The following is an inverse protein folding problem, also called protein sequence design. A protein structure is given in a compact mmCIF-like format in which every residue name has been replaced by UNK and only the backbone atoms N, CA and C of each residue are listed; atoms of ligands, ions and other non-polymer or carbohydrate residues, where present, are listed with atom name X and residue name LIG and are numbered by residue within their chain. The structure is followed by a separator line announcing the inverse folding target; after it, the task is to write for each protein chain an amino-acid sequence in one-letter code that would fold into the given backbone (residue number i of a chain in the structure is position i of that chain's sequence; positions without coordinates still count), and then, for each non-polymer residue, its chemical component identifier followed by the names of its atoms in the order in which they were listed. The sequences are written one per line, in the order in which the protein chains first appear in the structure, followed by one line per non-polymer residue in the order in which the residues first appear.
data_IF_939888519051
#
_entry.id   IF_939888519051
#
_cell.length_a   1.000
_cell.length_b   1.000
_cell.length_c   1.000
_cell.angle_alpha   90.00
_cell.angle_beta   90.00
_cell.angle_gamma   90.00
#
_symmetry.space_group_name_H-M   'P 1'
#
loop_
_entity.id
_entity.type
_entity.pdbx_description
1 polymer ?
#
# COMPACT_ATOMS: atom_id res chain seq x y z
N UNK A 1 -4.51 -7.21 -11.91
CA UNK A 1 -5.80 -7.67 -12.49
C UNK A 1 -6.17 -8.27 -10.99
N UNK A 2 -7.08 -7.36 -10.21
CA UNK A 2 -7.54 -8.20 -8.74
C UNK A 2 -7.97 -9.18 -9.22
N UNK A 3 -7.89 -9.98 -9.01
CA UNK A 3 -8.69 -11.72 -8.98
C UNK A 3 -8.67 -12.30 -8.05
N UNK A 4 -8.44 -12.14 -7.06
CA UNK A 4 -8.98 -12.98 -5.85
C UNK A 4 -10.17 -12.50 -5.00
N UNK A 5 -11.11 -13.42 -4.73
CA UNK A 5 -12.28 -12.81 -3.96
C UNK A 5 -11.58 -12.97 -2.19
N UNK A 6 -10.53 -14.24 -2.04
CA UNK A 6 -10.08 -14.54 -1.19
C UNK A 6 -9.01 -13.53 -0.26
N UNK A 7 -8.80 -12.80 -1.19
CA UNK A 7 -7.73 -11.37 -0.78
C UNK A 7 -8.66 -9.99 -0.12
N UNK A 8 -9.93 -10.26 -1.29
CA UNK A 8 -11.25 -9.32 -0.72
C UNK A 8 -11.77 -9.67 0.48
N UNK A 9 -12.33 -10.96 1.38
CA UNK A 9 -12.19 -11.14 1.71
C UNK A 9 -11.41 -11.22 3.04
N UNK A 10 -9.89 -11.79 2.61
CA UNK A 10 -9.18 -11.43 3.77
C UNK A 10 -9.31 -9.59 4.41
N UNK A 11 -9.66 -8.88 3.64
CA UNK A 11 -9.31 -7.23 4.29
C UNK A 11 -10.52 -7.10 5.10
N UNK A 12 -12.01 -7.90 4.58
CA UNK A 12 -13.17 -7.91 5.32
C UNK A 12 -13.12 -8.81 6.62
N UNK A 13 -12.34 -9.30 7.38
CA UNK A 13 -11.72 -9.82 7.97
C UNK A 13 -11.41 -8.88 9.31
N UNK A 14 -11.20 -7.43 8.96
CA UNK A 14 -10.95 -6.53 9.27
C UNK A 14 -12.33 -6.09 10.49
N UNK A 15 -12.66 -6.08 9.70
CA UNK A 15 -14.29 -5.60 10.13
C UNK A 15 -15.01 -5.95 11.07
N UNK A 16 -15.89 -5.46 12.31
CA UNK A 16 -17.06 -6.43 12.68
C UNK A 16 -17.48 -7.66 12.03
N UNK A 17 -17.95 -8.69 12.75
CA UNK A 17 -19.17 -9.70 12.33
C UNK A 17 -20.43 -9.01 11.43
N UNK A 18 -20.72 -9.37 10.39
CA UNK A 18 -21.62 -8.70 9.49
C UNK A 18 -21.51 -7.78 8.78
N UNK A 19 -20.62 -6.76 9.20
CA UNK A 19 -20.20 -5.59 8.51
C UNK A 19 -19.38 -6.56 7.00
N UNK A 20 -18.53 -7.61 7.42
CA UNK A 20 -17.75 -8.36 6.05
C UNK A 20 -18.69 -8.72 5.18
N UNK A 21 -19.84 -9.03 5.52
CA UNK A 21 -21.07 -9.88 4.63
C UNK A 21 -21.19 -8.50 3.83
N UNK A 22 -21.94 -7.43 3.58
CA UNK A 22 -21.58 -6.48 3.25
C UNK A 22 -20.45 -5.61 2.40
N UNK A 23 -19.23 -6.35 3.08
CA UNK A 23 -18.05 -5.47 2.15
C UNK A 23 -17.59 -6.33 1.11
N UNK A 24 -18.03 -7.60 1.21
CA UNK A 24 -17.98 -8.84 0.43
C UNK A 24 -18.98 -8.78 -1.17
N UNK A 25 -20.30 -8.15 -0.82
CA UNK A 25 -21.29 -7.73 -1.70
C UNK A 25 -21.08 -6.44 -2.67
N UNK A 26 -20.24 -5.76 -2.05
CA UNK A 26 -19.68 -4.43 -3.27
C UNK A 26 -18.45 -4.89 -4.49
N UNK A 27 -17.52 -6.27 -4.18
CA UNK A 27 -16.86 -7.22 -4.57
C UNK A 27 -17.97 -8.05 -5.91
N UNK A 28 -18.45 -8.43 -5.68
CA UNK A 28 -19.83 -9.15 -6.04
C UNK A 28 -20.51 -8.82 -7.14
N UNK A 29 -20.99 -7.22 -6.96
CA UNK A 29 -21.30 -6.12 -8.02
C UNK A 29 -20.60 -5.50 -8.81
N UNK A 30 -19.39 -5.76 -8.74
CA UNK A 30 -17.98 -5.15 -9.34
C UNK A 30 -18.03 -3.44 -8.59
N UNK A 31 -18.45 -3.24 -7.53
CA UNK A 31 -18.25 -1.78 -7.16
C UNK A 31 -17.28 -2.01 -5.87
N UNK A 32 -16.03 -2.15 -6.24
CA UNK A 32 -14.86 -2.75 -5.10
C UNK A 32 -14.25 -1.17 -4.58
N UNK A 33 -14.40 -0.07 -5.58
CA UNK A 33 -14.53 1.47 -5.28
C UNK A 33 -14.96 1.47 -4.20
N UNK A 34 -16.39 1.48 -4.14
CA UNK A 34 -17.24 1.71 -2.49
C UNK A 34 -17.44 0.96 -1.70
N UNK A 35 -16.31 -0.53 -1.48
CA UNK A 35 -16.16 -1.70 -1.06
C UNK A 35 -15.17 -0.88 -0.68
N UNK A 36 -14.27 -0.40 -0.93
CA UNK A 36 -12.76 0.18 -0.21
C UNK A 36 -13.10 1.28 0.63
N UNK A 37 -13.90 2.21 0.16
CA UNK A 37 -14.47 3.40 0.76
C UNK A 37 -15.33 2.83 2.28
N UNK A 38 -16.62 1.65 1.83
CA UNK A 38 -17.01 1.26 3.08
C UNK A 38 -15.89 0.52 4.02
N UNK A 39 -15.14 -0.38 4.00
CA UNK A 39 -13.86 -0.49 4.82
C UNK A 39 -13.39 0.50 5.42
N UNK A 40 -12.77 1.58 4.83
CA UNK A 40 -12.56 2.73 5.14
C UNK A 40 -13.25 3.28 6.53
N UNK A 41 -14.38 3.44 5.92
CA UNK A 41 -15.26 4.44 6.87
C UNK A 41 -15.33 3.68 7.79
N UNK A 42 -15.89 2.33 7.90
CA UNK A 42 -16.01 1.59 9.26
C UNK A 42 -15.10 1.43 10.15
N UNK A 43 -13.72 0.96 9.50
CA UNK A 43 -12.43 0.79 10.33
C UNK A 43 -12.45 1.73 11.07
N UNK A 44 -12.77 2.84 10.76
CA UNK A 44 -12.50 4.41 11.60
C UNK A 44 -13.60 4.61 12.83
N UNK A 45 -14.88 4.43 12.01
CA UNK A 45 -15.89 4.76 12.86
C UNK A 45 -15.90 3.50 14.32
N UNK A 46 -15.30 2.28 13.93
CA UNK A 46 -15.36 1.47 15.37
C UNK A 46 -13.66 2.00 15.83
N UNK A 47 -13.15 2.50 15.86
CA UNK A 47 -11.89 2.85 16.61
C UNK A 47 -10.78 1.57 16.44
N UNK A 48 -10.93 0.47 15.35
CA UNK A 48 -10.53 -0.54 15.67
C UNK A 48 -9.29 -0.22 15.12
N UNK A 49 -7.91 -1.03 15.76
CA UNK A 49 -7.07 -0.87 15.69
C UNK A 49 -6.77 -2.54 14.35
N UNK A 50 -5.74 -1.42 13.50
CA UNK A 50 -5.70 -2.17 12.41
C UNK A 50 -4.14 -2.90 12.44
N UNK A 51 -3.37 -3.72 12.50
CA UNK A 51 -2.08 -4.41 11.82
C UNK A 51 -1.72 -3.16 10.92
N UNK A 52 -0.31 -3.20 10.74
CA UNK A 52 0.17 -1.78 10.25
C UNK A 52 0.13 -2.94 8.15
N UNK A 53 0.74 -4.05 8.71
CA UNK A 53 0.76 -4.41 7.06
C UNK A 53 -0.90 -4.79 6.44
N UNK A 54 -1.75 -4.83 7.19
CA UNK A 54 -3.23 -5.21 7.04
C UNK A 54 -3.31 -3.55 6.10
N UNK A 55 -3.26 -2.20 6.64
CA UNK A 55 -3.61 -1.34 6.14
C UNK A 55 -2.63 -1.19 5.00
N UNK A 56 -1.31 -1.75 4.42
CA UNK A 56 -0.61 -1.33 3.58
C UNK A 56 -1.04 -2.54 2.25
N UNK A 57 -1.61 -3.88 2.94
CA UNK A 57 -2.73 -4.50 2.02
C UNK A 57 -3.29 -3.50 1.18
N UNK A 58 -4.28 -3.02 2.02
CA UNK A 58 -5.21 -2.48 1.84
C UNK A 58 -4.99 -0.93 0.91
N UNK A 59 -3.67 -0.20 1.20
CA UNK A 59 -3.21 0.52 0.29
C UNK A 59 -3.16 0.70 -1.12
N UNK A 60 -1.88 -1.28 -1.35
CA UNK A 60 -2.22 -2.23 -1.99
C UNK A 60 -3.30 -2.26 -3.29
N UNK A 61 -4.69 -2.79 -2.19
CA UNK A 61 -5.65 -2.71 -3.27
C UNK A 61 -6.02 -1.38 -3.81
N UNK A 62 -6.52 -0.44 -3.00
CA UNK A 62 -6.82 0.79 -3.37
C UNK A 62 -5.95 1.51 -4.58
N UNK A 63 -4.78 1.28 -4.47
CA UNK A 63 -3.99 1.51 -5.97
C UNK A 63 -4.17 1.05 -7.19
N UNK A 64 -4.29 -0.38 -6.92
CA UNK A 64 -4.65 -1.04 -7.81
C UNK A 64 -6.17 -0.77 -8.76
N UNK A 65 -6.95 -0.52 -7.82
CA UNK A 65 -8.25 -0.13 -8.39
C UNK A 65 -8.32 1.48 -8.38
N UNK A 66 -6.96 2.07 -8.49
CA UNK A 66 -7.03 3.55 -8.49
C UNK A 66 -7.54 4.69 -7.81
N UNK A 67 -7.57 3.79 -6.36
CA UNK A 67 -8.81 5.16 -5.59
C UNK A 67 -7.86 5.19 -4.19
N UNK A 68 -6.15 4.86 -4.41
CA UNK A 68 -5.69 5.41 -3.81
C UNK A 68 -5.41 7.00 -3.33
N UNK A 69 -5.25 7.60 -4.48
CA UNK A 69 -4.77 9.25 -4.61
C UNK A 69 -5.57 10.04 -3.63
N UNK A 70 -7.04 9.35 -4.44
CA UNK A 70 -8.49 10.12 -3.09
C UNK A 70 -8.60 9.66 -1.90
N UNK A 71 -8.00 8.41 -1.15
CA UNK A 71 -7.80 7.64 0.14
C UNK A 71 -7.20 8.09 0.87
N UNK A 72 -6.03 8.33 0.29
CA UNK A 72 -4.62 8.50 1.03
C UNK A 72 -4.88 9.37 2.48
N UNK A 73 -5.80 10.26 2.28
CA UNK A 73 -5.83 10.98 3.84
C UNK A 73 -6.49 9.58 4.77
N UNK A 74 -7.39 8.94 4.34
CA UNK A 74 -8.70 8.31 4.82
C UNK A 74 -7.25 6.97 5.75
N UNK A 75 -6.61 6.77 4.92
CA UNK A 75 -5.56 5.61 5.08
C UNK A 75 -5.02 6.19 6.56
N UNK A 76 -4.45 7.42 6.04
CA UNK A 76 -3.36 8.01 7.01
C UNK A 76 -4.25 8.12 8.87
N UNK A 77 -5.41 8.16 8.43
CA UNK A 77 -6.21 8.48 9.75
C UNK A 77 -6.89 7.20 10.52
N UNK A 78 -6.49 6.52 9.65
CA UNK A 78 -6.77 5.04 10.68
C UNK A 78 -6.10 4.54 11.76
N UNK A 79 -6.69 4.03 13.13
CA UNK A 79 -5.97 3.55 14.18
C UNK A 79 -4.95 2.33 14.07
N UNK A 80 -3.66 2.98 13.50
CA UNK A 80 -2.79 1.67 13.58
C UNK A 80 -1.70 1.11 14.59
N UNK A 81 -1.94 -0.43 14.71
CA UNK A 81 -1.37 -0.82 15.85
C UNK A 81 -0.21 -1.33 15.04
N UNK A 82 1.26 -0.36 15.50
CA UNK A 82 2.21 -0.87 14.90
C UNK A 82 2.99 -1.95 15.18
N UNK A 83 2.36 -2.51 16.24
CA UNK A 83 2.95 -3.87 17.00
C UNK A 83 2.41 -4.63 16.23
N UNK A 84 1.38 -4.57 15.64
CA UNK A 84 0.48 -5.35 15.03
C UNK A 84 0.98 -6.48 13.64
N UNK A 85 1.04 -6.97 13.65
CA UNK A 85 1.20 -7.75 11.94
C UNK A 85 2.72 -7.77 11.77
N UNK A 86 2.93 -7.80 9.92
CA UNK A 86 4.31 -8.21 9.63
C UNK A 86 5.15 -6.95 9.38
N UNK A 87 5.94 -6.72 8.86
CA UNK A 87 7.13 -5.38 9.23
C UNK A 87 6.69 -4.62 8.10
N UNK A 88 5.45 -4.21 6.97
CA UNK A 88 5.25 -3.35 5.97
C UNK A 88 4.23 -2.36 6.45
N UNK A 89 4.51 -0.88 6.45
CA UNK A 89 3.27 0.07 6.37
C UNK A 89 3.77 0.52 5.39
N UNK A 90 2.31 1.83 5.66
CA UNK A 90 2.89 3.08 4.82
C UNK A 90 3.69 3.88 5.21
N UNK A 91 5.06 4.12 4.08
CA UNK A 91 5.75 5.26 4.45
C UNK A 91 5.21 6.44 5.14
N UNK A 92 6.12 7.58 6.13
CA UNK A 92 5.87 8.66 6.19
C UNK A 92 5.65 9.69 5.79
N UNK A 93 4.86 10.53 5.64
CA UNK A 93 4.52 11.53 4.91
C UNK A 93 6.47 11.81 4.35
N UNK A 94 6.65 11.74 3.23
CA UNK A 94 8.21 12.24 2.40
C UNK A 94 7.49 13.13 1.08
N UNK A 95 8.38 14.18 0.84
CA UNK A 95 8.35 14.46 -0.64
C UNK A 95 8.84 13.30 -1.78
N UNK A 96 8.60 14.09 -2.91
CA UNK A 96 9.21 12.78 -4.34
C UNK A 96 10.01 13.50 -4.16
N UNK A 97 11.00 12.36 -4.81
CA UNK A 97 12.33 12.52 -5.20
C UNK A 97 12.34 11.92 -6.56
N UNK A 98 13.66 13.39 -7.15
CA UNK A 98 13.68 13.23 -8.79
C UNK A 98 14.36 12.02 -9.11
N UNK A 99 14.24 11.49 -10.28
CA UNK A 99 15.00 10.33 -10.23
C UNK A 99 16.00 10.68 -11.75
N UNK A 100 17.43 10.70 -11.36
CA UNK A 100 18.31 10.82 -12.39
C UNK A 100 17.95 10.53 -14.07
N UNK A 101 18.47 11.48 -15.15
CA UNK A 101 18.17 11.13 -16.09
C UNK A 101 16.85 10.55 -16.43
N UNK A 102 16.02 10.64 -15.57
CA UNK A 102 14.68 10.23 -16.25
C UNK A 102 13.71 11.70 -15.53
N UNK A 103 12.66 12.02 -17.09
CA UNK A 103 11.89 12.83 -16.11
C UNK A 103 10.77 12.16 -15.72
N UNK A 104 10.93 11.83 -14.18
CA UNK A 104 10.26 11.00 -13.75
C UNK A 104 10.91 11.04 -11.93
N UNK A 105 9.38 11.16 -11.18
CA UNK A 105 9.72 11.26 -10.00
C UNK A 105 9.49 9.82 -8.95
N UNK A 106 9.87 9.54 -8.30
CA UNK A 106 9.90 8.80 -6.99
C UNK A 106 9.07 9.42 -5.55
N UNK A 107 8.03 8.43 -5.40
CA UNK A 107 7.36 8.83 -4.07
C UNK A 107 7.30 7.97 -3.03
N UNK A 108 8.29 7.98 -2.24
CA UNK A 108 7.53 6.78 -1.18
C UNK A 108 6.86 6.57 -0.70
N UNK A 109 6.21 5.12 -0.39
CA UNK A 109 4.97 5.18 -0.27
C UNK A 109 4.43 3.63 0.74
N UNK A 110 5.38 2.60 0.57
CA UNK A 110 4.82 1.49 1.77
C UNK A 110 6.81 1.73 1.86
N UNK A 111 7.11 1.13 3.50
CA UNK A 111 8.03 0.82 4.23
C UNK A 111 8.25 -0.36 5.26
N UNK A 112 9.45 -1.36 5.01
CA UNK A 112 9.50 -2.31 5.77
C UNK A 112 10.30 -1.30 6.99
N UNK A 113 9.35 -1.62 8.45
CA UNK A 113 9.52 -1.24 9.65
C UNK A 113 10.64 -1.66 10.29
N UNK A 114 11.17 -2.53 9.61
CA UNK A 114 11.85 -3.29 10.63
C UNK A 114 13.87 -2.50 9.90
N UNK A 115 14.02 -2.40 8.36
CA UNK A 115 14.64 -2.02 7.32
C UNK A 115 14.84 -0.93 7.27
N UNK A 116 13.62 -0.18 6.72
CA UNK A 116 13.53 1.17 6.33
C UNK A 116 13.20 0.80 4.59
N UNK A 117 13.75 -0.02 4.37
CA UNK A 117 13.67 -0.57 2.41
C UNK A 117 12.10 0.09 1.91
N UNK A 118 11.72 0.27 1.02
CA UNK A 118 10.45 1.01 0.82
C UNK A 118 10.12 0.86 -0.60
N UNK A 119 9.02 1.01 -0.97
CA UNK A 119 8.18 0.68 -2.29
C UNK A 119 8.09 2.16 -2.47
N UNK A 120 8.52 2.50 -3.78
CA UNK A 120 8.44 3.85 -4.50
C UNK A 120 7.18 3.85 -5.50
N UNK A 121 6.15 4.60 -5.63
CA UNK A 121 5.55 5.08 -6.45
C UNK A 121 5.90 6.04 -7.63
N UNK A 122 6.28 5.49 -8.67
CA UNK A 122 7.54 6.02 -9.69
C UNK A 122 6.41 6.85 -10.84
N UNK A 123 6.46 8.20 -10.82
CA UNK A 123 4.81 8.98 -11.51
C UNK A 123 5.93 9.78 -12.45
N UNK A 124 4.98 10.06 -13.63
CA UNK A 124 6.02 11.32 -14.36
C UNK A 124 5.12 12.64 -14.03
N UNK A 125 5.77 13.45 -13.71
CA UNK A 125 5.19 14.54 -13.49
C UNK A 125 4.44 15.37 -14.14
N UNK A 126 3.19 15.94 -13.47
CA UNK A 126 1.76 16.29 -14.55
C UNK A 126 1.03 17.36 -14.08
N UNK A 127 1.87 18.52 -14.65
CA UNK A 127 1.13 19.95 -14.20
C UNK A 127 -0.69 19.88 -13.73
N UNK A 128 -1.26 18.99 -14.35
CA UNK A 128 -2.67 19.26 -14.07
C UNK A 128 -3.12 17.71 -14.53
N UNK A 129 -3.03 17.03 -12.75
CA UNK A 129 -3.26 15.53 -13.13
C UNK A 129 -3.63 15.03 -11.89
N UNK A 130 -3.71 13.52 -11.72
CA UNK A 130 -3.44 12.76 -10.65
C UNK A 130 -2.39 11.98 -11.39
N UNK A 131 -1.36 11.99 -9.77
CA UNK A 131 0.12 11.67 -10.14
C UNK A 131 -0.01 9.67 -10.21
N UNK A 132 -0.57 9.33 -11.28
CA UNK A 132 -0.43 8.04 -11.79
C UNK A 132 0.59 7.13 -11.75
N UNK A 133 1.01 6.27 -11.06
CA UNK A 133 2.75 5.77 -11.29
C UNK A 133 2.52 5.16 -12.21
N UNK A 134 3.71 4.94 -12.95
CA UNK A 134 3.91 4.34 -14.64
C UNK A 134 5.01 3.30 -13.92
N UNK A 135 5.51 3.24 -13.30
CA UNK A 135 6.14 2.11 -12.48
C UNK A 135 6.16 2.22 -10.64
N UNK A 136 6.42 0.96 -10.23
CA UNK A 136 6.59 0.86 -8.94
C UNK A 136 8.65 0.77 -8.76
N UNK A 137 9.13 0.78 -7.92
CA UNK A 137 11.04 0.80 -7.25
C UNK A 137 10.95 0.16 -5.98
N UNK A 138 11.50 -0.86 -6.06
CA UNK A 138 11.95 -1.27 -4.50
C UNK A 138 13.06 -2.00 -4.47
N UNK A 139 14.29 -0.23 -4.09
CA UNK A 139 15.66 -0.26 -4.21
C UNK A 139 16.07 -0.11 -5.53
N UNK A 140 16.80 -0.79 -6.60
CA UNK A 140 17.29 -1.21 -7.78
C UNK A 140 16.24 -1.49 -8.30
N UNK A 141 15.32 -2.63 -8.05
CA UNK A 141 14.09 -3.52 -9.05
C UNK A 141 12.98 -2.28 -9.26
N UNK A 142 12.67 -2.30 -10.21
CA UNK A 142 11.58 -1.74 -10.96
C UNK A 142 10.48 -2.75 -11.64
N UNK A 143 9.03 -2.27 -11.08
CA UNK A 143 8.03 -3.48 -10.95
C UNK A 143 7.00 -2.87 -12.70
N UNK A 144 6.24 -3.60 -13.35
CA UNK A 144 5.59 -2.57 -14.30
C UNK A 144 3.94 -2.55 -13.21
N UNK A 145 3.07 -1.50 -13.43
CA UNK A 145 1.91 -1.42 -12.30
C UNK A 145 1.04 -2.87 -12.63
N UNK A 146 1.40 -4.00 -13.65
CA UNK A 146 0.54 -5.00 -12.79
C UNK A 146 1.03 -5.70 -11.86
N UNK A 147 2.46 -5.36 -11.97
CA UNK A 147 3.57 -6.43 -10.98
C UNK A 147 3.67 -5.54 -9.41
N UNK A 148 2.55 -4.79 -9.30
CA UNK A 148 2.54 -4.03 -7.44
C UNK A 148 2.39 -5.20 -6.39
N UNK A 149 1.89 -6.44 -6.65
CA UNK A 149 1.71 -7.43 -6.06
C UNK A 149 3.32 -8.36 -5.59
N UNK A 150 4.00 -7.86 -6.80
CA UNK A 150 5.14 -8.71 -6.60
C UNK A 150 6.29 -7.56 -5.96
N UNK A 151 6.05 -6.17 -6.23
CA UNK A 151 6.85 -5.35 -5.77
C UNK A 151 6.39 -5.20 -4.04
N UNK A 152 5.31 -5.55 -3.60
CA UNK A 152 4.63 -5.56 -2.27
C UNK A 152 5.41 -6.90 -1.66
N UNK A 153 5.24 -8.07 -2.26
CA UNK A 153 6.19 -9.69 -2.14
C UNK A 153 7.75 -9.07 -1.52
N UNK A 154 8.29 -9.09 -2.86
CA UNK A 154 9.68 -8.54 -2.49
C UNK A 154 10.26 -7.91 -1.29
N UNK A 155 9.08 -6.63 -1.05
CA UNK A 155 9.38 -5.58 0.76
C UNK A 155 9.06 -6.47 1.46
N UNK A 156 7.80 -7.69 1.57
CA UNK A 156 8.19 -8.36 2.32
C UNK A 156 9.25 -9.61 2.70
N UNK A 157 9.68 -10.13 1.79
CA UNK A 157 11.03 -10.96 1.65
C UNK A 157 11.87 -10.27 2.39
N UNK A 158 12.28 -8.74 2.32
CA UNK A 158 13.67 -8.30 2.81
C UNK A 158 12.87 -8.44 4.57
N UNK A 159 12.13 -8.15 4.70
CA UNK A 159 11.69 -8.60 6.62
C UNK A 159 11.79 -9.61 6.94
N UNK A 160 11.51 -10.91 6.25
CA UNK A 160 12.25 -12.63 6.80
C UNK A 160 13.83 -12.32 6.77
N UNK A 161 14.61 -11.37 6.36
CA UNK A 161 16.19 -12.00 5.61
C UNK A 161 16.66 -10.36 7.22
N UNK A 162 17.19 -11.29 8.12
CA UNK A 162 18.18 -10.27 9.21
C UNK A 162 18.95 -9.71 8.37
N UNK A 163 19.67 -9.71 7.31
CA UNK A 163 20.69 -9.47 6.69
C UNK A 163 20.07 -7.94 5.71
N UNK A 164 18.90 -7.90 5.76
CA UNK A 164 18.33 -6.68 4.70
C UNK A 164 18.27 -5.16 5.81
N UNK A 165 18.45 -5.26 6.40
CA UNK A 165 18.86 -3.67 7.27
C UNK A 165 20.26 -3.80 7.28
N UNK A 166 20.94 -4.58 6.71
CA UNK A 166 23.02 -4.25 6.32
C UNK A 166 22.72 -3.70 5.22
N UNK A 167 22.38 -4.52 4.09
CA UNK A 167 22.13 -3.98 2.77
C UNK A 167 21.78 -2.28 2.59
N UNK A 168 20.70 -2.32 3.16
CA UNK A 168 19.66 -1.00 3.18
C UNK A 168 21.06 0.62 3.47
N UNK A 169 21.43 -0.23 4.75
CA UNK A 169 22.45 1.01 5.55
C UNK A 169 23.75 1.18 4.20
N UNK A 170 23.86 0.34 3.74
CA UNK A 170 25.13 0.36 2.55
C UNK A 170 24.66 0.96 1.36
N UNK A 171 23.63 1.50 1.13
CA UNK A 171 23.03 2.06 -0.09
C UNK A 171 22.69 3.11 0.11
N UNK A 172 23.13 3.72 1.45
CA UNK A 172 22.77 5.18 1.73
C UNK A 172 24.33 5.88 1.78
N UNK A 173 25.22 5.17 1.77
CA UNK A 173 26.62 5.75 1.78
C UNK A 173 27.14 5.98 0.00
#
# INVERSE_FOLDING_TARGET
MITDLDQWRGLGRLLPPGEDEQFVDYFMIGEQEGGLGFLLSRLRDHDLPIPANAVAEAAVTAEEWGVWVRSEDEFRLLPVDESGGRCVRLAGPSGAVAIPDEDLVAWPWLACASCGAGVSRVCRPEPFGPWVPQHYRVEECWYEPEELWEALADLHSCCDDPECRLRWLAALD
#
